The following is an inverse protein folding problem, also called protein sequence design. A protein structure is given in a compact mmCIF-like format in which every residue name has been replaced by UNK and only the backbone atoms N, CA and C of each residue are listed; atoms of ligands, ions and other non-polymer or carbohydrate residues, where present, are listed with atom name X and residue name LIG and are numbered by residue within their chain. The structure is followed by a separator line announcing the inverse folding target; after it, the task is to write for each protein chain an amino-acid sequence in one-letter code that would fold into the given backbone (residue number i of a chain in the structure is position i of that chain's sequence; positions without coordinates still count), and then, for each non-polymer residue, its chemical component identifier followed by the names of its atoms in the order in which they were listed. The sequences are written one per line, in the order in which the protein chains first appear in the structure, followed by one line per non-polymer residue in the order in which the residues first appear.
data_IF_324016091737
#
_entry.id   IF_324016091737
#
_cell.length_a   1.000
_cell.length_b   1.000
_cell.length_c   1.000
_cell.angle_alpha   90.00
_cell.angle_beta   90.00
_cell.angle_gamma   90.00
#
_symmetry.space_group_name_H-M   'P 1'
#
loop_
_entity.id
_entity.type
_entity.pdbx_description
1 polymer ?
#
# COMPACT_ATOMS: atom_id res chain seq x y z
N UNK A 1 7.29 -0.62 -9.40
CA UNK A 1 5.85 -0.87 -9.54
C UNK A 1 4.74 -0.32 -9.78
N UNK A 2 3.79 -0.88 -10.04
CA UNK A 2 2.58 -0.39 -10.58
C UNK A 2 2.38 1.41 -10.42
N UNK A 3 2.24 1.61 -9.10
CA UNK A 3 2.42 2.72 -8.70
C UNK A 3 3.66 3.69 -8.93
N UNK A 4 3.12 4.58 -9.71
CA UNK A 4 4.07 5.86 -10.08
C UNK A 4 4.48 6.62 -9.07
N UNK A 5 4.97 6.30 -7.90
CA UNK A 5 5.68 7.63 -6.81
C UNK A 5 6.97 7.22 -6.99
N UNK A 6 7.79 8.21 -6.91
CA UNK A 6 9.41 7.95 -7.43
C UNK A 6 9.90 8.08 -6.21
N UNK A 7 9.56 8.69 -5.40
CA UNK A 7 10.80 9.14 -3.80
C UNK A 7 9.83 7.67 -3.08
N UNK A 8 10.99 7.04 -2.14
CA UNK A 8 11.08 6.33 -1.41
C UNK A 8 10.60 6.21 0.20
N UNK A 9 10.04 6.06 1.21
CA UNK A 9 9.53 6.52 1.77
C UNK A 9 9.49 7.89 2.42
N UNK A 10 8.37 8.30 1.54
CA UNK A 10 7.96 9.78 1.35
C UNK A 10 7.68 10.59 2.42
N UNK A 11 7.12 9.91 3.96
CA UNK A 11 6.46 10.25 5.17
C UNK A 11 7.25 9.84 6.11
N UNK A 12 8.70 9.35 5.77
CA UNK A 12 9.37 9.14 6.81
C UNK A 12 9.05 8.07 7.81
N UNK A 13 7.81 7.45 7.60
CA UNK A 13 7.23 6.26 8.34
C UNK A 13 7.72 4.79 8.13
N UNK A 14 8.61 4.40 7.38
CA UNK A 14 9.27 2.70 7.30
C UNK A 14 9.93 2.43 8.28
N UNK A 15 9.49 2.68 8.95
CA UNK A 15 10.48 2.73 10.92
C UNK A 15 9.34 2.66 11.95
N UNK A 16 7.79 2.68 11.49
CA UNK A 16 6.84 2.77 12.53
C UNK A 16 6.81 1.09 12.62
N UNK A 17 6.57 0.61 13.55
CA UNK A 17 6.51 -1.12 13.56
C UNK A 17 5.30 -1.29 12.93
N UNK A 18 4.95 -2.55 12.30
CA UNK A 18 3.77 -3.15 12.04
C UNK A 18 2.93 -3.26 13.30
N UNK A 19 1.33 -2.95 12.66
CA UNK A 19 0.35 -2.76 13.54
C UNK A 19 0.04 -4.45 14.23
N UNK A 20 0.08 -4.35 15.89
CA UNK A 20 -0.30 -5.87 16.71
C UNK A 20 1.41 -6.13 16.66
N UNK A 21 1.87 -5.59 16.47
CA UNK A 21 3.87 -6.20 17.14
C UNK A 21 4.45 -4.85 18.02
N UNK A 22 5.53 -5.57 18.68
CA UNK A 22 5.88 -5.18 19.68
C UNK A 22 7.77 -5.14 19.22
N UNK A 23 8.40 -4.60 19.87
CA UNK A 23 9.96 -4.09 19.43
C UNK A 23 10.38 -5.17 20.67
N UNK A 24 10.99 -6.21 20.63
CA UNK A 24 11.26 -7.08 21.42
C UNK A 24 13.08 -7.48 21.00
N UNK A 25 14.17 -6.52 21.65
CA UNK A 25 15.53 -7.67 21.35
C UNK A 25 16.07 -7.24 20.00
N UNK A 26 15.70 -6.01 19.74
CA UNK A 26 15.92 -5.41 18.05
C UNK A 26 15.17 -6.10 16.98
N UNK A 27 13.90 -6.78 17.22
CA UNK A 27 12.97 -7.33 16.57
C UNK A 27 11.70 -7.09 16.71
N UNK A 28 10.94 -6.98 15.57
CA UNK A 28 9.64 -6.55 15.39
C UNK A 28 8.94 -8.07 16.11
N UNK A 29 8.14 -8.29 16.85
CA UNK A 29 7.85 -9.13 17.28
C UNK A 29 5.92 -9.36 17.45
N UNK A 30 5.36 -10.54 16.67
CA UNK A 30 3.33 -10.44 16.58
C UNK A 30 3.65 -10.88 18.37
N UNK A 31 2.39 -10.73 18.57
CA UNK A 31 1.69 -10.89 19.70
C UNK A 31 0.85 -11.40 19.22
N UNK A 32 0.30 -12.36 19.35
CA UNK A 32 -1.12 -13.53 18.89
C UNK A 32 -1.95 -12.93 20.35
N UNK A 33 -3.24 -12.82 19.98
CA UNK A 33 -4.23 -12.55 20.68
C UNK A 33 -4.74 -14.35 20.89
N UNK A 34 -4.85 -14.61 19.44
CA UNK A 34 -5.54 -16.35 19.87
C UNK A 34 -4.38 -16.91 18.34
N UNK A 35 -4.24 -17.69 18.72
CA UNK A 35 -3.31 -19.13 17.57
C UNK A 35 -4.28 -20.13 17.36
N UNK A 36 -4.44 -19.87 15.84
CA UNK A 36 -5.70 -21.29 15.16
C UNK A 36 -4.75 -22.13 14.28
N UNK A 37 -3.38 -21.40 14.34
CA UNK A 37 -2.32 -22.42 13.66
C UNK A 37 -1.36 -23.18 15.01
N UNK A 38 -0.73 -24.26 14.30
CA UNK A 38 0.71 -24.96 15.06
C UNK A 38 1.69 -23.91 15.91
N UNK A 39 1.63 -23.98 16.84
CA UNK A 39 2.73 -23.20 18.10
C UNK A 39 3.85 -23.00 17.12
N UNK A 40 4.23 -23.90 16.57
CA UNK A 40 5.85 -24.28 15.76
C UNK A 40 5.92 -23.73 14.77
N UNK A 41 5.18 -22.76 13.64
CA UNK A 41 5.29 -22.50 12.60
C UNK A 41 5.01 -21.23 12.69
N UNK A 42 4.87 -20.01 13.89
CA UNK A 42 4.14 -18.59 13.42
C UNK A 42 4.39 -17.56 14.01
N UNK A 43 5.84 -17.85 14.87
CA UNK A 43 6.11 -16.17 15.20
C UNK A 43 6.56 -15.65 14.58
N UNK A 44 6.01 -14.42 13.90
CA UNK A 44 6.64 -13.41 12.96
C UNK A 44 7.44 -12.71 14.44
N UNK A 45 9.03 -12.43 13.58
CA UNK A 45 10.13 -11.72 14.02
C UNK A 45 10.94 -11.35 13.18
N UNK A 46 10.94 -10.30 12.69
CA UNK A 46 11.81 -9.72 11.98
C UNK A 46 13.05 -8.63 12.41
N UNK A 47 14.08 -8.25 12.12
CA UNK A 47 15.21 -7.32 12.55
C UNK A 47 14.30 -5.67 12.23
N UNK A 48 14.38 -5.13 13.49
CA UNK A 48 13.88 -3.85 13.30
C UNK A 48 14.44 -2.78 13.71
N UNK A 49 14.74 -1.57 13.67
CA UNK A 49 15.88 -0.50 14.37
C UNK A 49 14.98 0.54 13.85
N UNK A 50 15.70 1.95 14.06
CA UNK A 50 15.55 3.11 14.24
C UNK A 50 16.07 3.82 12.42
N UNK A 51 16.53 3.12 11.72
CA UNK A 51 17.45 3.62 10.65
C UNK A 51 16.23 2.86 9.90
N UNK A 52 15.53 2.88 9.29
CA UNK A 52 14.26 2.45 8.75
C UNK A 52 13.72 3.49 8.46
N UNK A 53 13.41 4.36 10.11
CA UNK A 53 12.73 6.16 9.20
C UNK A 53 13.59 6.68 8.49
N UNK A 54 15.22 6.31 8.22
CA UNK A 54 15.24 7.23 6.88
C UNK A 54 15.88 6.45 5.56
N UNK A 55 15.34 5.27 5.54
CA UNK A 55 15.27 4.68 4.62
C UNK A 55 15.09 4.95 2.83
N UNK A 56 16.22 5.26 2.53
CA UNK A 56 16.10 5.95 1.45
C UNK A 56 16.31 7.71 1.09
N UNK A 57 16.67 7.71 2.28
CA UNK A 57 17.13 9.65 2.79
C UNK A 57 18.60 9.47 3.21
N UNK A 58 19.52 10.55 2.53
CA UNK A 58 20.70 11.19 2.91
C UNK A 58 20.61 12.27 3.55
N UNK A 59 21.14 13.00 4.85
CA UNK A 59 21.32 14.20 5.24
C UNK A 59 22.49 14.52 5.44
N UNK A 60 23.46 15.52 4.62
CA UNK A 60 24.69 16.39 4.12
C UNK A 60 25.10 17.25 4.06
N UNK A 61 26.23 17.97 4.74
CA UNK A 61 26.38 19.30 4.63
C UNK A 61 26.85 19.57 3.27
N UNK A 62 26.66 20.57 2.66
CA UNK A 62 27.18 20.73 1.25
C UNK A 62 28.83 20.95 1.12
N UNK A 63 29.82 21.80 1.92
CA UNK A 63 31.44 22.10 2.14
C UNK A 63 31.87 21.38 3.58
N UNK A 64 31.26 20.61 4.64
CA UNK A 64 31.54 19.89 5.50
C UNK A 64 31.39 18.24 5.28
N UNK A 65 32.09 17.50 6.21
CA UNK A 65 31.84 15.75 5.82
C UNK A 65 31.25 15.73 7.14
N UNK A 66 31.16 16.53 8.55
CA UNK A 66 30.22 16.57 9.53
C UNK A 66 28.42 16.14 9.06
N UNK A 67 27.87 15.55 8.96
CA UNK A 67 26.52 16.08 9.15
C UNK A 67 25.96 16.59 10.15
N UNK A 68 24.55 17.47 9.53
CA UNK A 68 24.36 18.49 10.73
C UNK A 68 23.40 17.27 11.99
N UNK A 69 23.12 18.18 12.56
CA UNK A 69 21.89 17.20 13.51
C UNK A 69 20.64 16.98 12.83
N UNK A 70 20.12 16.16 12.97
CA UNK A 70 18.77 15.66 12.80
C UNK A 70 18.13 14.25 13.06
N UNK A 71 17.41 14.27 13.04
CA UNK A 71 16.24 13.02 13.95
C UNK A 71 15.21 13.13 13.21
N UNK A 72 14.29 11.53 13.62
CA UNK A 72 12.57 11.42 13.12
C UNK A 72 12.13 11.93 14.63
N UNK A 73 11.27 12.76 14.30
CA UNK A 73 10.53 13.05 15.38
C UNK A 73 9.14 13.72 15.33
N UNK A 74 8.06 13.33 16.46
CA UNK A 74 6.33 13.25 15.99
C UNK A 74 6.00 14.77 16.93
N UNK A 75 7.18 15.11 17.28
CA UNK A 75 6.98 16.52 18.23
C UNK A 75 5.54 17.73 17.59
N UNK A 76 5.70 18.30 15.93
CA UNK A 76 5.43 18.40 15.27
C UNK A 76 4.86 18.17 14.04
N UNK A 77 3.94 17.19 14.61
CA UNK A 77 3.21 15.95 12.65
C UNK A 77 2.61 16.76 11.96
N UNK A 78 2.62 16.31 10.68
CA UNK A 78 2.30 16.91 9.48
C UNK A 78 0.62 16.79 9.75
N UNK A 79 0.59 15.10 10.32
CA UNK A 79 -1.00 15.03 10.52
C UNK A 79 -1.06 13.83 11.32
N UNK A 80 -1.88 13.56 12.33
CA UNK A 80 -2.00 12.38 13.05
C UNK A 80 -2.20 10.85 12.49
N UNK A 81 -1.94 10.58 10.60
CA UNK A 81 -1.79 9.49 10.68
C UNK A 81 -0.61 9.03 9.75
N UNK A 82 0.37 9.84 9.84
CA UNK A 82 1.92 9.41 9.50
C UNK A 82 2.41 10.76 10.23
N UNK A 83 2.54 10.55 11.67
CA UNK A 83 3.23 11.42 13.14
C UNK A 83 4.71 11.80 12.93
N UNK A 84 5.57 10.96 11.89
CA UNK A 84 6.46 11.28 12.01
C UNK A 84 7.02 12.23 10.75
N UNK A 85 8.47 13.40 11.37
CA UNK A 85 8.98 13.87 10.58
C UNK A 85 10.06 14.19 10.37
N UNK A 86 10.97 14.74 9.81
CA UNK A 86 12.98 14.87 9.62
C UNK A 86 12.75 16.38 10.29
N UNK A 87 13.28 16.38 11.19
CA UNK A 87 13.83 17.52 11.92
C UNK A 87 14.89 17.93 11.69
N UNK A 88 15.29 19.12 11.06
CA UNK A 88 16.77 19.28 11.05
C UNK A 88 17.10 20.80 11.99
N UNK A 89 18.35 20.27 12.65
CA UNK A 89 18.69 22.32 13.22
C UNK A 89 20.05 22.46 12.52
N UNK A 90 19.43 23.11 11.39
CA UNK A 90 20.63 23.96 10.31
C UNK A 90 21.23 24.83 10.85
N UNK A 91 20.76 25.74 12.14
CA UNK A 91 21.78 26.85 12.85
C UNK A 91 22.99 26.57 13.50
N UNK A 92 22.76 25.21 13.74
CA UNK A 92 24.19 23.76 14.19
C UNK A 92 25.01 23.29 13.14
N UNK A 93 24.37 23.42 12.00
CA UNK A 93 25.15 23.41 10.47
C UNK A 93 26.13 24.32 10.06
N UNK A 94 27.50 23.42 9.39
CA UNK A 94 28.98 24.39 9.32
C UNK A 94 29.09 25.02 7.71
N UNK A 95 27.80 24.46 6.92
CA UNK A 95 27.07 25.17 5.71
C UNK A 95 25.51 24.25 5.20
N UNK A 96 25.02 24.93 4.13
CA UNK A 96 23.69 24.41 3.61
C UNK A 96 23.99 23.14 3.74
N UNK A 97 23.19 22.40 3.53
CA UNK A 97 22.12 20.84 4.15
C UNK A 97 21.76 20.61 3.08
N UNK A 98 22.02 19.51 2.14
CA UNK A 98 21.20 18.68 1.41
C UNK A 98 20.26 17.49 2.36
N UNK A 99 19.12 17.49 2.07
CA UNK A 99 18.51 16.55 1.94
C UNK A 99 17.84 15.68 0.71
N UNK A 100 18.44 14.50 0.87
CA UNK A 100 18.29 14.07 -1.13
C UNK A 100 17.94 12.00 -0.38
N UNK A 101 16.90 11.99 -1.57
CA UNK A 101 16.04 10.74 -1.40
C UNK A 101 16.58 10.35 -2.80
N UNK A 102 17.13 8.81 -2.55
CA UNK A 102 17.51 8.21 -4.01
C UNK A 102 16.42 7.42 -4.45
N UNK A 103 14.98 7.46 -4.11
CA UNK A 103 14.38 6.20 -4.92
C UNK A 103 14.33 5.52 -4.21
N UNK A 104 13.98 4.51 -5.33
CA UNK A 104 13.72 2.72 -5.02
C UNK A 104 15.42 2.23 -5.81
N UNK A 105 15.76 2.46 -6.59
CA UNK A 105 17.17 2.25 -7.29
C UNK A 105 17.47 3.25 -7.67
N UNK A 106 17.59 5.10 -7.79
CA UNK A 106 17.81 5.62 -8.81
C UNK A 106 16.44 6.47 -9.38
N UNK A 107 16.21 7.53 -9.36
CA UNK A 107 15.02 8.17 -9.88
C UNK A 107 15.60 8.54 -11.56
N UNK A 108 14.78 7.61 -12.32
CA UNK A 108 14.85 7.64 -13.70
C UNK A 108 13.80 8.90 -14.05
N UNK A 109 14.71 9.41 -15.22
CA UNK A 109 13.89 10.61 -16.19
C UNK A 109 14.31 10.65 -17.47
N UNK A 110 13.13 10.90 -18.41
CA UNK A 110 13.29 10.68 -19.89
C UNK A 110 13.43 12.44 -20.50
N UNK A 111 14.19 12.97 -21.36
CA UNK A 111 14.60 13.98 -21.90
C UNK A 111 13.08 14.96 -22.41
N UNK A 112 12.77 16.20 -22.04
CA UNK A 112 11.55 16.77 -22.49
C UNK A 112 10.13 16.06 -21.71
N UNK A 113 10.14 15.17 -20.85
CA UNK A 113 9.25 14.47 -19.80
C UNK A 113 9.11 15.53 -18.65
N UNK A 114 8.47 16.21 -18.08
CA UNK A 114 7.65 16.54 -16.84
C UNK A 114 7.36 15.41 -15.60
N UNK A 115 8.12 16.03 -14.72
CA UNK A 115 8.13 15.44 -12.98
C UNK A 115 7.17 16.17 -11.89
N UNK A 116 6.00 16.14 -11.91
CA UNK A 116 5.52 16.80 -10.23
C UNK A 116 6.22 16.65 -9.11
N UNK A 117 5.97 17.34 -8.13
CA UNK A 117 6.55 16.96 -6.78
C UNK A 117 5.87 17.88 -5.94
N UNK A 118 5.84 17.42 -4.92
CA UNK A 118 5.46 18.04 -3.31
C UNK A 118 6.30 17.79 -2.92
N UNK A 119 6.14 18.67 -1.32
CA UNK A 119 6.86 18.75 -0.35
C UNK A 119 6.03 19.59 1.16
N UNK A 120 6.52 19.09 2.03
CA UNK A 120 5.65 20.12 3.40
C UNK A 120 6.92 20.39 3.97
N UNK A 121 6.85 21.83 4.54
CA UNK A 121 7.94 21.88 5.78
C UNK A 121 7.44 23.35 7.00
N UNK A 122 8.10 22.65 7.73
CA UNK A 122 7.37 23.74 9.17
C UNK A 122 8.74 24.00 9.81
N UNK A 123 8.99 25.51 9.66
CA UNK A 123 10.13 26.38 9.54
C UNK A 123 9.96 27.39 10.38
N UNK A 124 11.58 27.42 11.61
CA UNK A 124 12.07 28.53 12.07
C UNK A 124 13.00 29.19 12.10
N UNK A 125 13.03 30.28 11.98
CA UNK A 125 13.98 31.53 11.48
C UNK A 125 14.17 31.14 10.15
N UNK A 126 13.64 30.81 9.17
CA UNK A 126 13.93 30.78 7.85
C UNK A 126 13.09 31.57 6.92
N UNK A 127 12.09 32.58 7.52
CA UNK A 127 10.89 33.76 6.48
C UNK A 127 12.54 34.52 6.29
N UNK A 128 12.09 34.64 4.37
CA UNK A 128 12.56 35.39 3.68
C UNK A 128 13.50 34.75 3.12
N UNK A 129 14.09 33.27 3.44
CA UNK A 129 15.07 32.75 2.58
C UNK A 129 14.58 31.81 1.76
N UNK A 130 15.60 31.22 0.63
CA UNK A 130 15.05 30.18 0.23
C UNK A 130 15.36 28.90 0.28
N UNK A 131 14.70 27.75 -0.29
CA UNK A 131 14.91 26.73 -0.31
C UNK A 131 14.94 26.01 -1.81
N UNK A 132 15.59 25.13 -2.40
CA UNK A 132 15.90 24.87 -3.54
C UNK A 132 15.52 23.22 -3.70
N UNK A 133 14.50 22.85 -4.50
CA UNK A 133 14.07 21.29 -5.15
C UNK A 133 15.08 21.02 -6.32
N UNK A 134 15.73 20.00 -6.40
CA UNK A 134 16.79 19.96 -7.22
C UNK A 134 16.85 17.89 -7.26
N UNK A 135 17.02 17.88 -8.75
CA UNK A 135 17.50 16.72 -9.56
C UNK A 135 19.29 16.46 -9.31
N UNK A 136 19.85 15.93 -8.58
CA UNK A 136 20.87 15.53 -8.22
C UNK A 136 21.60 14.42 -9.77
N UNK A 137 22.54 14.32 -9.81
CA UNK A 137 23.55 13.09 -10.32
C UNK A 137 24.23 12.82 -9.49
N UNK A 138 25.09 11.65 -9.54
CA UNK A 138 25.68 10.54 -8.80
C UNK A 138 27.12 11.62 -7.98
N UNK A 139 27.27 12.44 -8.63
CA UNK A 139 28.57 13.60 -8.08
C UNK A 139 28.21 14.58 -7.13
N UNK A 140 26.22 14.73 -7.05
CA UNK A 140 26.14 15.83 -6.39
C UNK A 140 25.67 17.03 -7.80
N UNK A 141 25.96 17.29 -8.80
CA UNK A 141 25.71 18.56 -9.76
C UNK A 141 24.22 18.18 -9.94
N UNK A 142 23.11 19.64 -10.07
CA UNK A 142 22.18 19.50 -10.32
C UNK A 142 21.81 20.10 -11.27
N UNK A 143 21.32 18.76 -12.01
CA UNK A 143 20.21 18.46 -13.07
C UNK A 143 19.63 19.01 -13.56
N UNK A 144 18.04 19.90 -12.51
CA UNK A 144 17.09 20.42 -12.73
C UNK A 144 17.01 20.99 -11.45
N UNK A 145 16.51 22.29 -11.27
CA UNK A 145 16.54 23.25 -10.08
C UNK A 145 15.15 23.85 -10.53
N UNK A 146 14.34 24.07 -9.05
CA UNK A 146 13.59 25.13 -8.61
C UNK A 146 13.48 25.54 -7.04
N UNK A 147 13.47 27.14 -7.46
CA UNK A 147 13.36 27.91 -5.49
C UNK A 147 12.24 27.88 -5.15
N UNK A 148 11.86 27.90 -3.88
CA UNK A 148 10.77 28.21 -3.19
C UNK A 148 11.38 29.61 -2.30
N UNK A 149 10.42 30.49 -2.07
CA UNK A 149 10.78 31.80 -0.99
C UNK A 149 9.46 30.79 -0.25
N UNK A 150 10.65 31.04 1.62
CA UNK A 150 9.79 30.46 2.87
C UNK A 150 9.43 32.15 2.96
N UNK A 151 8.13 32.04 3.10
CA UNK A 151 7.41 33.39 3.62
C UNK A 151 6.64 33.11 4.83
N UNK A 152 6.67 32.05 5.64
CA UNK A 152 6.15 31.95 6.95
C UNK A 152 7.10 31.04 7.72
N UNK A 153 7.36 31.35 9.05
CA UNK A 153 7.28 30.32 10.07
C UNK A 153 6.42 30.11 10.96
N UNK A 154 6.65 29.13 11.78
CA UNK A 154 5.72 28.56 12.61
C UNK A 154 4.65 27.79 12.37
N UNK A 155 4.22 27.21 11.36
CA UNK A 155 3.77 26.55 10.64
C UNK A 155 3.74 25.76 9.05
N UNK A 156 3.36 23.92 9.06
CA UNK A 156 3.24 23.47 7.81
C UNK A 156 2.97 24.69 6.99
N UNK A 157 3.84 24.32 5.74
CA UNK A 157 3.34 24.74 4.69
C UNK A 157 3.92 24.37 3.61
N UNK A 158 2.73 24.33 2.35
CA UNK A 158 2.48 23.21 1.09
C UNK A 158 3.59 23.95 0.50
N UNK A 159 4.29 23.08 -0.20
CA UNK A 159 5.09 23.82 -1.79
C UNK A 159 4.93 22.54 -2.70
N UNK A 160 4.60 22.84 -4.11
CA UNK A 160 4.53 22.23 -5.12
C UNK A 160 5.55 22.80 -6.53
N UNK A 161 5.81 21.72 -7.46
CA UNK A 161 6.16 22.41 -8.72
C UNK A 161 6.30 20.89 -9.51
N UNK A 162 7.19 21.52 -10.78
CA UNK A 162 7.79 20.44 -11.53
C UNK A 162 9.35 20.72 -11.84
N UNK A 163 9.64 19.75 -12.44
CA UNK A 163 10.58 19.89 -13.41
C UNK A 163 10.43 19.45 -14.47
N UNK A 164 11.31 20.03 -16.02
CA UNK A 164 11.52 19.72 -16.98
C UNK A 164 12.93 19.31 -16.93
N UNK A 165 12.96 18.31 -17.65
CA UNK A 165 14.68 17.85 -17.58
C UNK A 165 14.92 17.78 -19.39
N UNK A 166 15.95 18.34 -19.86
CA UNK A 166 16.69 18.27 -21.01
C UNK A 166 17.72 16.98 -21.16
N UNK A 167 17.68 16.23 -19.95
CA UNK A 167 18.60 15.09 -20.29
C UNK A 167 17.79 13.35 -20.37
N UNK A 168 17.98 12.38 -20.25
CA UNK A 168 17.73 11.02 -20.26
C UNK A 168 18.28 10.31 -19.16
N UNK A 169 18.34 10.17 -17.81
CA UNK A 169 19.20 9.11 -16.74
C UNK A 169 18.32 8.24 -16.19
N UNK A 170 18.67 7.52 -15.12
CA UNK A 170 18.41 6.53 -14.60
C UNK A 170 18.81 6.47 -13.31
N UNK A 171 19.50 7.07 -12.56
CA UNK A 171 19.72 7.04 -11.52
C UNK A 171 20.02 8.04 -10.60
N UNK A 172 19.38 9.47 -10.92
CA UNK A 172 19.26 10.99 -10.16
C UNK A 172 18.46 10.33 -8.93
N UNK A 173 18.70 11.74 -8.12
CA UNK A 173 18.33 11.76 -6.62
C UNK A 173 17.36 13.12 -6.37
N UNK A 174 16.20 12.92 -5.76
CA UNK A 174 15.87 13.99 -5.63
C UNK A 174 16.45 14.95 -4.19
N UNK A 175 16.39 16.36 -4.15
CA UNK A 175 17.06 17.54 -3.06
C UNK A 175 16.34 17.84 -2.78
N UNK A 176 16.14 18.42 -1.10
CA UNK A 176 16.28 20.00 -0.76
C UNK A 176 17.64 20.62 -0.32
N UNK A 177 18.10 21.86 -0.85
CA UNK A 177 18.89 22.28 -0.35
C UNK A 177 18.33 23.75 0.66
N UNK A 178 18.83 23.24 1.69
CA UNK A 178 18.53 24.19 3.06
C UNK A 178 19.44 24.99 3.23
N UNK A 179 18.88 26.48 3.87
CA UNK A 179 20.35 27.68 4.14
C UNK A 179 21.20 26.71 5.25
N UNK A 180 21.81 27.16 5.97
CA UNK A 180 22.34 26.88 7.24
C UNK A 180 22.15 28.20 8.41
N UNK A 181 20.80 28.23 8.58
CA UNK A 181 20.46 28.61 9.73
C UNK A 181 19.33 28.12 9.80
N UNK A 182 18.69 28.81 11.14
CA UNK A 182 17.07 28.13 11.60
C UNK A 182 17.04 26.64 11.78
N UNK A 183 15.70 26.34 11.93
CA UNK A 183 15.28 25.18 12.15
C UNK A 183 13.78 24.62 11.35
N UNK A 184 14.32 22.91 10.22
CA UNK A 184 13.20 22.96 9.89
C UNK A 184 12.67 21.53 10.26
N UNK A 185 11.39 21.22 10.10
CA UNK A 185 10.91 19.87 9.80
C UNK A 185 10.28 19.57 8.48
N UNK A 186 10.35 18.35 7.72
CA UNK A 186 10.45 18.17 6.88
C UNK A 186 9.21 16.59 6.69
N UNK A 187 8.29 16.85 5.76
CA UNK A 187 7.13 15.31 5.76
C UNK A 187 7.10 15.85 4.38
N UNK A 188 6.42 14.62 3.94
CA UNK A 188 5.44 14.34 2.76
C UNK A 188 5.82 14.55 1.45
N UNK A 189 7.62 14.05 0.80
CA UNK A 189 7.97 14.83 0.24
C UNK A 189 7.53 13.43 -1.47
N UNK A 190 6.93 14.23 -2.20
CA UNK A 190 6.42 13.07 -2.99
C UNK A 190 6.73 13.59 -5.13
N UNK A 191 7.20 12.91 -5.63
CA UNK A 191 7.29 13.43 -6.79
C UNK A 191 6.74 12.03 -7.67
N UNK A 192 6.26 12.46 -9.20
CA UNK A 192 5.50 11.68 -10.19
C UNK A 192 5.92 12.39 -11.70
N UNK A 193 5.88 11.32 -12.17
CA UNK A 193 5.83 11.73 -13.75
C UNK A 193 4.53 12.34 -14.08
N UNK A 194 4.53 13.22 -14.50
CA UNK A 194 3.31 14.15 -15.82
C UNK A 194 2.71 13.10 -16.28
N UNK A 195 3.03 12.44 -17.54
CA UNK A 195 2.78 11.13 -17.88
C UNK A 195 2.21 10.11 -16.83
N UNK A 196 1.22 9.72 -16.13
CA UNK A 196 0.56 8.88 -15.59
C UNK A 196 -0.38 7.85 -16.94
N UNK A 197 -1.02 6.70 -16.68
CA UNK A 197 -1.85 5.86 -17.10
C UNK A 197 -2.83 6.30 -16.75
N UNK A 198 -3.87 6.89 -18.09
CA UNK A 198 -4.94 7.39 -17.93
C UNK A 198 -4.84 9.02 -17.92
N UNK A 199 -3.82 9.75 -17.60
CA UNK A 199 -3.60 11.07 -17.11
C UNK A 199 -4.32 11.27 -15.51
N UNK A 200 -4.44 10.09 -14.61
CA UNK A 200 -4.67 10.43 -13.24
C UNK A 200 -3.22 11.21 -12.34
N UNK A 201 -3.71 12.20 -11.63
CA UNK A 201 -2.73 12.75 -10.43
C UNK A 201 -2.56 11.70 -9.84
N UNK A 202 -1.02 11.41 -9.31
CA UNK A 202 0.03 10.45 -8.69
C UNK A 202 -0.68 9.31 -9.08
N UNK A 203 -1.01 9.03 -10.32
CA UNK A 203 -1.45 7.89 -10.82
C UNK A 203 -0.42 6.96 -11.47
N UNK A 204 -0.82 5.76 -11.84
CA UNK A 204 -0.25 4.64 -11.95
C UNK A 204 0.89 4.84 -13.36
N UNK A 205 2.01 4.25 -13.58
CA UNK A 205 3.30 4.36 -14.97
C UNK A 205 2.53 4.13 -15.66
N UNK A 206 2.37 4.38 -16.89
CA UNK A 206 1.82 4.22 -18.19
C UNK A 206 2.63 2.83 -18.85
N UNK A 207 3.83 2.60 -18.71
CA UNK A 207 4.48 1.46 -19.44
C UNK A 207 3.60 0.69 -18.58
N UNK A 208 3.97 0.03 -17.45
CA UNK A 208 3.41 -0.85 -16.91
C UNK A 208 1.65 -1.50 -16.52
N UNK A 209 0.98 -0.17 -16.51
CA UNK A 209 -0.54 -0.47 -16.63
C UNK A 209 -1.42 -0.45 -18.24
N UNK A 210 -0.04 0.24 -19.07
CA UNK A 210 -0.73 -0.13 -20.36
C UNK A 210 -0.50 -1.63 -20.86
N UNK A 211 0.56 -2.50 -20.36
CA UNK A 211 1.45 -3.69 -20.57
C UNK A 211 -0.37 -4.67 -20.20
N UNK A 212 -0.42 -4.34 -18.95
CA UNK A 212 -1.41 -5.09 -18.00
C UNK A 212 -2.92 -4.63 -19.07
N UNK A 213 -3.39 -3.76 -19.28
CA UNK A 213 -4.60 -3.05 -20.35
C UNK A 213 -4.40 -4.57 -21.37
N UNK A 214 -3.37 -4.07 -21.95
CA UNK A 214 -3.31 -4.79 -23.46
C UNK A 214 -3.05 -6.51 -23.08
N UNK A 215 -2.91 -6.91 -21.54
CA UNK A 215 -3.61 -8.44 -21.31
C UNK A 215 -4.89 -8.64 -21.27
N UNK A 216 -5.74 -7.43 -21.43
CA UNK A 216 -7.04 -7.35 -21.55
C UNK A 216 -7.68 -8.46 -20.26
N UNK A 217 -7.18 -8.60 -19.09
CA UNK A 217 -8.05 -9.14 -18.08
C UNK A 217 -9.47 -8.75 -18.01
N UNK A 218 -10.18 -10.25 -17.67
CA UNK A 218 -11.47 -9.76 -17.42
C UNK A 218 -11.89 -9.06 -15.79
N UNK A 219 -11.35 -9.48 -15.22
CA UNK A 219 -10.80 -8.56 -13.42
C UNK A 219 -9.50 -8.75 -12.97
N UNK A 220 -9.72 -7.79 -12.15
CA UNK A 220 -8.64 -7.57 -11.13
C UNK A 220 -8.89 -7.98 -9.97
N UNK A 221 -8.47 -8.45 -8.71
CA UNK A 221 -7.99 -8.69 -7.76
C UNK A 221 -7.53 -7.76 -7.11
N UNK A 222 -7.89 -7.39 -5.68
CA UNK A 222 -7.32 -6.29 -4.73
C UNK A 222 -7.72 -6.32 -3.61
N UNK A 223 -7.09 -5.89 -2.33
CA UNK A 223 -5.78 -5.70 -2.32
C UNK A 223 -4.75 -7.35 -2.73
N UNK A 224 -5.77 -8.78 -2.45
CA UNK A 224 -5.47 -9.93 -2.41
C UNK A 224 -4.71 -10.59 -1.32
N UNK A 225 -4.35 -12.10 -1.49
CA UNK A 225 -3.57 -12.86 -0.48
C UNK A 225 -3.14 -12.47 0.72
N UNK A 226 -2.01 -12.39 0.95
CA UNK A 226 -1.72 -12.23 2.33
C UNK A 226 -1.84 -10.65 3.18
N UNK A 227 -2.09 -9.78 2.28
CA UNK A 227 -1.88 -8.51 2.54
C UNK A 227 -3.06 -8.25 3.14
N UNK A 228 -4.54 -8.93 2.48
CA UNK A 228 -5.39 -8.59 3.06
C UNK A 228 -5.47 -9.67 4.69
N UNK A 229 -5.10 -10.59 4.76
CA UNK A 229 -5.27 -11.06 6.00
C UNK A 229 -4.26 -10.36 7.33
N UNK A 230 -2.79 -9.73 6.65
CA UNK A 230 -2.14 -9.30 7.86
C UNK A 230 -1.18 -10.03 8.21
N UNK A 231 -0.45 -9.41 9.28
CA UNK A 231 0.59 -10.39 10.15
C UNK A 231 -0.17 -10.62 11.08
N UNK A 232 -1.06 -9.59 11.52
CA UNK A 232 -1.74 -9.46 12.62
C UNK A 232 -3.36 -9.22 12.63
N UNK A 233 -4.24 -9.55 13.16
CA UNK A 233 -5.47 -8.51 13.17
C UNK A 233 -5.43 -7.03 12.67
N UNK A 234 -4.36 -6.91 13.47
CA UNK A 234 -4.61 -5.22 13.57
C UNK A 234 -3.75 -4.67 12.06
N UNK A 235 -2.84 -5.94 11.82
CA UNK A 235 -1.92 -5.11 10.21
C UNK A 235 -2.44 -5.59 9.38
N UNK A 236 -3.81 -5.86 9.35
CA UNK A 236 -4.83 -6.45 7.92
C UNK A 236 -4.72 -4.83 7.07
N UNK A 237 -5.12 -4.87 6.32
CA UNK A 237 -5.39 -3.99 5.46
C UNK A 237 -6.44 -3.43 5.78
N UNK A 238 -6.47 -1.75 5.66
CA UNK A 238 -7.80 -0.99 5.95
C UNK A 238 -8.19 0.05 4.81
N UNK A 239 -9.35 -0.88 3.84
CA UNK A 239 -9.47 -0.03 2.72
C UNK A 239 -9.89 1.35 3.15
N UNK A 240 -10.49 1.76 4.22
CA UNK A 240 -10.92 2.70 4.62
C UNK A 240 -9.72 3.98 4.42
N UNK A 241 -8.62 3.66 5.44
CA UNK A 241 -7.56 4.46 5.33
C UNK A 241 -6.99 4.55 3.87
N UNK A 242 -6.95 3.58 2.88
CA UNK A 242 -6.27 3.85 1.38
C UNK A 242 -7.15 4.64 0.33
N UNK A 243 -8.18 5.28 1.16
CA UNK A 243 -8.97 6.11 0.08
C UNK A 243 -8.95 7.73 0.60
N UNK A 244 -9.38 9.15 0.30
CA UNK A 244 -8.86 10.00 -0.20
C UNK A 244 -7.56 10.94 0.34
N UNK A 245 -6.92 11.90 0.45
CA UNK A 245 -6.30 12.38 0.28
C UNK A 245 -4.98 11.54 0.42
N UNK A 246 -3.66 11.67 -0.12
CA UNK A 246 -2.69 10.68 0.00
C UNK A 246 -2.26 11.23 0.97
N UNK A 247 -1.98 12.20 1.58
CA UNK A 247 -0.98 13.01 2.52
C UNK A 247 -1.28 12.69 3.80
N UNK A 248 -2.58 11.62 3.95
CA UNK A 248 -3.11 11.00 5.65
C UNK A 248 -3.39 9.69 5.48
N UNK A 249 -3.08 9.01 4.68
CA UNK A 249 -2.76 7.08 4.23
C UNK A 249 -1.64 7.02 5.24
N UNK A 250 -2.12 6.19 6.08
CA UNK A 250 -1.14 5.94 7.62
C UNK A 250 0.24 5.01 6.66
N UNK A 251 -0.42 4.38 5.41
CA UNK A 251 0.59 3.00 5.25
C UNK A 251 0.45 2.05 5.99
N UNK A 252 1.04 0.97 6.16
CA UNK A 252 1.36 0.17 6.48
C UNK A 252 2.71 -1.08 6.29
N UNK A 253 3.25 -1.90 7.17
CA UNK A 253 4.16 -2.53 6.95
C UNK A 253 3.57 -4.02 6.47
N UNK A 254 3.78 -4.58 5.15
CA UNK A 254 3.24 -5.48 4.90
C UNK A 254 4.25 -6.86 5.19
N UNK A 255 4.07 -8.40 5.03
CA UNK A 255 4.59 -9.39 5.36
C UNK A 255 5.53 -9.87 4.19
N UNK A 256 5.37 -9.04 3.24
CA UNK A 256 6.14 -9.03 2.31
C UNK A 256 7.36 -8.24 2.62
N UNK A 257 7.82 -7.26 3.28
CA UNK A 257 8.79 -6.49 3.82
C UNK A 257 9.21 -5.18 3.52
N UNK A 258 8.21 -4.63 2.86
CA UNK A 258 8.42 -3.36 2.71
C UNK A 258 6.86 -2.56 3.46
N UNK A 259 7.16 -1.14 3.79
CA UNK A 259 5.88 -0.52 4.03
C UNK A 259 4.78 -0.31 2.26
N UNK A 260 3.94 -0.85 2.50
CA UNK A 260 2.90 -0.07 1.59
C UNK A 260 2.41 1.16 1.99
N UNK A 261 2.57 2.31 1.14
CA UNK A 261 2.26 3.86 1.40
C UNK A 261 0.66 4.12 1.47
N UNK A 262 -0.19 2.92 1.20
CA UNK A 262 -1.23 3.34 0.32
C UNK A 262 -1.49 4.44 -0.54
N UNK A 263 -0.67 4.38 -1.26
CA UNK A 263 -0.66 5.40 -2.53
C UNK A 263 -1.89 4.59 -3.55
N UNK A 264 -1.54 3.10 -4.05
CA UNK A 264 -2.51 2.79 -4.65
C UNK A 264 -3.41 1.59 -3.92
N UNK A 265 -4.58 2.54 -3.55
CA UNK A 265 -5.74 2.11 -2.36
C UNK A 265 -7.15 1.47 -3.38
N UNK A 266 -7.98 1.56 -2.46
CA UNK A 266 -9.11 1.13 -3.08
C UNK A 266 -9.46 2.11 -4.20
N UNK A 267 -9.58 3.12 -3.93
CA UNK A 267 -10.17 4.03 -5.46
C UNK A 267 -9.35 3.72 -6.34
N UNK A 268 -8.03 3.78 -6.41
CA UNK A 268 -7.21 4.05 -7.70
C UNK A 268 -7.56 2.45 -8.29
N UNK A 269 -7.59 1.19 -7.38
CA UNK A 269 -7.57 0.39 -8.09
C UNK A 269 -8.77 0.19 -8.53
N UNK A 270 -10.34 0.48 -8.34
CA UNK A 270 -11.47 0.63 -9.03
C UNK A 270 -11.36 1.44 -10.08
N UNK A 271 -10.75 2.38 -10.11
CA UNK A 271 -10.22 3.59 -11.16
C UNK A 271 -9.32 2.36 -12.50
N UNK A 272 -8.61 1.99 -11.95
CA UNK A 272 -7.77 1.13 -12.69
C UNK A 272 -8.49 0.23 -13.47
N UNK A 273 -9.71 -0.10 -12.65
CA UNK A 273 -10.17 -1.43 -13.32
C UNK A 273 -11.58 -1.03 -14.43
N UNK A 274 -11.87 -0.22 -14.16
CA UNK A 274 -13.07 0.96 -15.16
C UNK A 274 -11.74 1.45 -16.33
N UNK A 275 -10.33 1.99 -16.30
CA UNK A 275 -9.81 2.49 -17.39
C UNK A 275 -9.34 1.27 -18.46
N UNK A 276 -9.25 -0.01 -17.44
CA UNK A 276 -9.04 -1.05 -18.75
C UNK A 276 -9.89 -2.17 -19.18
N UNK A 277 -11.00 -1.15 -18.29
CA UNK A 277 -12.45 -2.32 -19.01
C UNK A 277 -12.28 -3.67 -18.62
N UNK A 278 -12.24 -3.85 -16.94
CA UNK A 278 -12.11 -4.82 -16.18
C UNK A 278 -13.19 -4.94 -14.95
N UNK A 279 -13.61 -6.05 -14.75
CA UNK A 279 -14.22 -6.60 -13.45
C UNK A 279 -13.21 -6.18 -12.46
N UNK A 280 -13.57 -5.19 -10.96
CA UNK A 280 -12.91 -5.70 -9.89
C UNK A 280 -13.39 -6.44 -9.09
N UNK A 281 -12.80 -7.34 -8.21
CA UNK A 281 -12.33 -8.35 -7.58
C UNK A 281 -12.12 -7.37 -5.95
N UNK A 282 -12.91 -7.46 -5.11
CA UNK A 282 -11.90 -6.77 -3.58
C UNK A 282 -12.32 -8.04 -3.09
N UNK A 283 -10.94 -7.95 -2.09
CA UNK A 283 -10.80 -9.09 -1.39
C UNK A 283 -10.89 -8.31 0.11
N UNK A 284 -12.12 -9.13 0.89
CA UNK A 284 -12.08 -8.56 2.50
C UNK A 284 -11.35 -9.42 3.59
N UNK A 285 -11.62 -9.04 4.74
CA UNK A 285 -10.52 -9.92 5.64
C UNK A 285 -11.86 -10.92 6.46
N UNK A 286 -11.86 -12.20 6.43
CA UNK A 286 -12.94 -12.57 7.02
C UNK A 286 -12.44 -13.12 9.01
N UNK A 287 -11.79 -12.25 9.39
CA UNK A 287 -11.66 -11.95 11.06
C UNK A 287 -10.78 -13.31 11.28
N UNK A 288 -9.45 -13.28 10.47
CA UNK A 288 -8.38 -13.68 10.71
C UNK A 288 -7.20 -13.95 10.12
N UNK A 289 -6.12 -13.51 10.61
CA UNK A 289 -4.70 -13.38 9.76
C UNK A 289 -4.06 -14.36 9.21
N UNK A 290 -2.94 -14.14 8.62
CA UNK A 290 -2.00 -15.23 7.93
C UNK A 290 -1.83 -16.22 8.67
N UNK A 291 -2.44 -17.59 8.63
CA UNK A 291 -2.27 -18.49 9.01
C UNK A 291 -0.97 -19.13 8.74
N UNK A 292 0.20 -18.66 7.54
CA UNK A 292 1.68 -18.83 7.92
C UNK A 292 2.62 -17.76 8.33
N UNK A 293 2.04 -16.90 9.25
CA UNK A 293 2.88 -15.95 9.77
C UNK A 293 2.18 -16.00 11.19
N UNK A 294 1.23 -15.41 11.63
CA UNK A 294 0.89 -15.47 12.77
C UNK A 294 -0.23 -16.09 13.44
N UNK A 295 -1.53 -16.41 12.66
CA UNK A 295 -2.67 -17.52 12.98
C UNK A 295 -3.60 -16.66 13.64
N UNK A 296 -3.30 -15.30 14.25
CA UNK A 296 -4.72 -14.61 14.74
C UNK A 296 -5.54 -14.57 14.40
N UNK A 297 -7.20 -14.51 14.95
CA UNK A 297 -8.14 -14.44 14.84
C UNK A 297 -9.03 -13.89 15.84
N UNK A 298 -10.09 -12.97 15.30
CA UNK A 298 -10.75 -12.54 16.27
C UNK A 298 -12.29 -13.60 16.84
N UNK A 299 -12.80 -13.47 17.76
CA UNK A 299 -13.58 -14.53 18.56
C UNK A 299 -15.00 -13.55 18.67
N UNK A 300 -14.87 -12.37 19.05
CA UNK A 300 -15.97 -11.88 19.49
C UNK A 300 -16.84 -11.49 18.45
N UNK A 301 -18.17 -11.72 18.21
CA UNK A 301 -18.93 -11.94 16.84
C UNK A 301 -19.73 -9.99 16.71
N UNK A 302 -19.45 -9.42 17.42
CA UNK A 302 -19.25 -8.10 17.40
C UNK A 302 -18.35 -7.50 16.10
N UNK A 303 -16.93 -8.15 16.59
CA UNK A 303 -15.64 -8.13 15.73
C UNK A 303 -15.70 -7.92 14.42
N UNK A 304 -16.61 -8.82 14.29
CA UNK A 304 -17.16 -9.72 12.82
C UNK A 304 -17.85 -9.07 12.32
N UNK A 305 -19.19 -8.71 13.19
CA UNK A 305 -19.98 -7.75 12.12
C UNK A 305 -19.75 -6.44 11.72
N UNK A 306 -18.73 -5.43 12.67
CA UNK A 306 -18.07 -4.80 11.70
C UNK A 306 -16.60 -4.75 10.83
N UNK A 307 -16.36 -6.44 10.51
CA UNK A 307 -15.33 -6.56 9.27
C UNK A 307 -16.86 -6.84 8.04
N UNK A 308 -17.64 -7.35 8.16
CA UNK A 308 -19.06 -7.49 7.14
C UNK A 308 -19.63 -6.21 7.20
N UNK A 309 -19.71 -5.09 8.28
CA UNK A 309 -20.00 -3.74 7.64
C UNK A 309 -18.72 -3.53 6.98
N UNK A 310 -17.81 -3.80 7.24
CA UNK A 310 -16.66 -2.84 6.45
C UNK A 310 -16.49 -3.61 4.90
N UNK A 311 -17.16 -4.63 4.57
CA UNK A 311 -17.26 -5.41 3.35
C UNK A 311 -18.07 -4.46 2.43
N UNK A 312 -19.54 -4.43 3.24
CA UNK A 312 -20.61 -3.95 2.69
C UNK A 312 -20.62 -2.18 2.64
N UNK A 313 -19.18 -1.32 3.30
CA UNK A 313 -19.39 -0.17 2.85
C UNK A 313 -18.64 0.15 1.88
N UNK A 314 -17.51 -0.83 1.44
CA UNK A 314 -16.88 -0.95 0.03
C UNK A 314 -17.60 -1.03 -0.91
N UNK A 315 -18.42 -2.23 -0.93
CA UNK A 315 -19.38 -2.48 -1.87
C UNK A 315 -20.55 -1.29 -2.41
N UNK A 316 -20.52 -0.38 -1.49
CA UNK A 316 -21.15 0.65 -1.74
C UNK A 316 -20.20 2.10 -2.09
N UNK A 317 -19.14 1.82 -1.31
CA UNK A 317 -18.41 2.82 -2.10
C UNK A 317 -17.88 2.51 -3.70
N UNK A 318 -17.90 1.39 -3.90
CA UNK A 318 -18.11 1.34 -5.50
C UNK A 318 -19.19 1.58 -6.46
N UNK A 319 -20.52 0.61 -5.71
CA UNK A 319 -21.63 1.02 -6.25
C UNK A 319 -22.66 1.68 -6.03
N UNK A 320 -22.40 2.09 -4.78
CA UNK A 320 -23.74 3.17 -4.34
C UNK A 320 -23.62 4.88 -5.24
N UNK A 321 -25.42 5.23 -4.68
CA UNK A 321 -25.21 6.41 -5.35
C UNK A 321 -24.62 7.56 -4.93
N UNK A 322 -24.56 9.10 -5.05
CA UNK A 322 -23.89 9.81 -4.55
C UNK A 322 -24.57 10.66 -3.37
N UNK A 323 -25.87 9.89 -2.72
CA UNK A 323 -26.95 10.39 -1.99
C UNK A 323 -26.29 9.47 -0.63
N UNK A 324 -25.93 8.43 -0.82
CA UNK A 324 -24.92 7.06 0.23
C UNK A 324 -24.17 7.97 0.40
N UNK A 325 -23.48 6.96 2.06
CA UNK A 325 -22.44 7.66 2.83
C UNK A 325 -21.31 7.15 1.81
N UNK A 326 -20.95 6.42 1.32
CA UNK A 326 -19.97 6.07 0.70
C UNK A 326 -20.13 6.12 -0.84
N UNK A 327 -20.94 6.37 -1.25
CA UNK A 327 -21.03 6.67 -2.49
C UNK A 327 -20.78 8.57 -3.12
N UNK A 328 -21.13 9.03 -1.65
CA UNK A 328 -20.92 10.19 -1.48
C UNK A 328 -19.16 10.83 -1.36
N UNK A 329 -18.57 9.74 -0.76
CA UNK A 329 -17.56 9.91 -0.65
C UNK A 329 -16.52 9.66 -1.56
N UNK A 330 -17.22 8.37 -2.10
CA UNK A 330 -16.56 8.39 -4.04
C UNK A 330 -16.71 9.32 -4.34
N UNK A 331 -17.63 10.04 -4.49
CA UNK A 331 -17.68 11.20 -6.17
C UNK A 331 -17.30 12.76 -5.02
N UNK A 332 -17.09 13.11 -3.73
CA UNK A 332 -15.75 13.86 -3.04
C UNK A 332 -14.41 13.32 -3.58
N UNK A 333 -13.79 11.89 -3.51
CA UNK A 333 -12.52 11.49 -4.06
C UNK A 333 -12.30 11.79 -5.59
N UNK A 334 -13.56 12.72 -6.27
CA UNK A 334 -13.04 12.81 -7.86
C UNK A 334 -13.93 11.62 -8.62
N UNK A 335 -14.67 10.87 -8.29
CA UNK A 335 -15.45 9.70 -8.89
C UNK A 335 -16.84 9.86 -8.77
N UNK A 336 -17.93 10.12 -9.31
CA UNK A 336 -19.52 10.42 -9.20
C UNK A 336 -20.06 9.03 -9.76
N UNK A 337 -19.45 8.49 -10.75
CA UNK A 337 -20.37 6.81 -11.47
C UNK A 337 -20.05 6.25 -10.72
N UNK A 338 -20.53 5.09 -10.56
CA UNK A 338 -20.62 3.85 -9.61
C UNK A 338 -18.82 3.51 -10.47
N UNK A 339 -18.32 2.45 -10.08
CA UNK A 339 -17.14 1.51 -10.42
C UNK A 339 -17.66 0.17 -10.75
N UNK A 340 -16.72 -0.72 -11.46
CA UNK A 340 -17.13 -1.94 -12.26
C UNK A 340 -16.56 -2.87 -10.82
N UNK A 341 -17.14 -2.85 -9.93
CA UNK A 341 -17.22 -3.80 -8.65
C UNK A 341 -18.16 -5.54 -9.08
N UNK A 342 -17.66 -6.00 -8.87
CA UNK A 342 -18.35 -7.67 -9.62
C UNK A 342 -18.01 -8.87 -8.45
N UNK A 343 -16.87 -9.00 -7.91
CA UNK A 343 -16.78 -9.66 -6.85
C UNK A 343 -16.33 -8.78 -5.76
N UNK A 344 -16.78 -10.05 -4.49
CA UNK A 344 -15.94 -10.10 -3.51
C UNK A 344 -15.85 -11.09 -2.94
N UNK A 345 -14.68 -11.19 -2.78
CA UNK A 345 -13.84 -12.26 -1.89
C UNK A 345 -13.64 -12.56 -0.39
N UNK A 346 -14.01 -13.44 -0.04
CA UNK A 346 -14.00 -13.43 1.34
C UNK A 346 -13.09 -14.48 2.37
N UNK A 347 -11.92 -13.41 2.96
CA UNK A 347 -10.59 -14.02 3.29
C UNK A 347 -10.01 -14.32 2.30
N UNK A 348 -8.56 -14.70 2.33
CA UNK A 348 -7.68 -15.28 1.69
C UNK A 348 -6.83 -16.84 2.26
N UNK A 349 -6.37 -17.66 1.74
CA UNK A 349 -6.26 -18.92 2.41
C UNK A 349 -6.34 -19.23 3.78
N UNK A 350 -7.80 -19.07 4.02
CA UNK A 350 -8.54 -19.63 5.05
C UNK A 350 -8.59 -21.27 5.59
N UNK A 351 -8.75 -21.44 6.59
CA UNK A 351 -8.62 -23.03 6.86
C UNK A 351 -10.03 -23.02 8.03
N UNK A 352 -10.32 -24.43 8.25
CA UNK A 352 -11.40 -24.50 9.19
C UNK A 352 -12.91 -24.10 9.22
N UNK A 353 -13.19 -24.63 10.41
CA UNK A 353 -14.95 -24.22 10.50
C UNK A 353 -15.49 -23.03 10.97
N UNK A 354 -13.99 -22.50 11.64
CA UNK A 354 -14.01 -21.09 12.40
C UNK A 354 -14.89 -19.92 10.79
N UNK A 355 -13.43 -20.15 9.84
CA UNK A 355 -13.81 -19.44 8.66
C UNK A 355 -15.15 -19.75 8.33
N UNK A 356 -15.60 -21.20 7.58
CA UNK A 356 -16.71 -21.60 6.96
C UNK A 356 -18.12 -20.56 8.10
N UNK A 357 -18.50 -20.97 9.07
CA UNK A 357 -18.60 -19.87 9.97
C UNK A 357 -18.92 -17.93 9.66
N UNK A 358 -18.00 -17.58 9.46
CA UNK A 358 -17.68 -15.99 9.51
C UNK A 358 -18.22 -15.49 7.77
N UNK A 359 -17.71 -16.72 6.66
CA UNK A 359 -17.88 -16.76 5.45
C UNK A 359 -19.63 -16.89 5.32
N UNK A 360 -20.23 -17.80 5.68
CA UNK A 360 -21.90 -17.59 5.74
C UNK A 360 -22.71 -16.65 6.05
N UNK A 361 -21.95 -15.69 7.36
CA UNK A 361 -22.56 -14.83 7.51
C UNK A 361 -22.16 -13.63 6.93
N UNK A 362 -21.50 -13.11 6.06
CA UNK A 362 -20.51 -12.39 4.97
C UNK A 362 -21.39 -12.50 3.60
N UNK A 363 -21.46 -14.16 3.30
CA UNK A 363 -22.26 -14.19 2.31
C UNK A 363 -23.90 -14.20 2.14
N UNK A 364 -24.51 -14.20 3.00
CA UNK A 364 -26.12 -13.72 3.65
C UNK A 364 -26.16 -11.82 3.67
N UNK A 365 -25.01 -11.63 4.46
CA UNK A 365 -25.22 -9.75 4.46
C UNK A 365 -25.19 -9.34 3.46
N UNK A 366 -23.96 -9.70 2.76
CA UNK A 366 -23.62 -9.63 1.11
C UNK A 366 -25.13 -9.52 0.09
N UNK A 367 -25.69 -10.83 0.39
CA UNK A 367 -26.53 -11.67 -0.72
C UNK A 367 -27.90 -10.46 -0.44
N UNK A 368 -28.25 -10.33 1.06
CA UNK A 368 -29.39 -9.67 1.25
C UNK A 368 -29.20 -8.21 0.82
N UNK A 369 -27.96 -7.69 0.15
CA UNK A 369 -27.90 -5.91 0.16
C UNK A 369 -27.37 -6.16 -1.62
N UNK A 370 -27.03 -6.83 -2.13
CA UNK A 370 -26.16 -6.74 -3.16
C UNK A 370 -26.35 -8.00 -3.86
N UNK A 371 -27.64 -8.34 -4.10
CA UNK A 371 -27.91 -9.98 -5.18
C UNK A 371 -27.03 -9.94 -6.11
N UNK A 372 -26.54 -9.01 -6.79
CA UNK A 372 -25.94 -8.77 -7.78
C UNK A 372 -24.27 -9.55 -7.50
N UNK A 373 -23.64 -8.85 -6.60
CA UNK A 373 -22.27 -9.52 -6.34
C UNK A 373 -22.12 -11.10 -6.02
N UNK A 374 -20.95 -11.25 -7.17
CA UNK A 374 -20.66 -12.61 -7.06
C UNK A 374 -19.96 -13.28 -5.49
N UNK A 375 -20.02 -13.48 -5.07
CA UNK A 375 -18.92 -13.54 -3.57
C UNK A 375 -18.41 -14.96 -3.30
N UNK A 376 -16.60 -14.98 -3.47
CA UNK A 376 -15.63 -15.94 -3.62
C UNK A 376 -15.47 -16.18 -2.61
N UNK A 377 -15.27 -17.72 -2.21
CA UNK A 377 -14.78 -18.11 -0.71
C UNK A 377 -13.78 -18.83 -1.24
N UNK A 378 -12.55 -18.39 0.01
CA UNK A 378 -10.78 -18.17 0.13
C UNK A 378 -11.21 -19.65 1.06
N UNK A 379 -11.85 -20.87 1.01
CA UNK A 379 -11.52 -21.79 2.02
C UNK A 379 -10.54 -22.70 1.31
N UNK A 380 -9.09 -22.83 1.96
CA UNK A 380 -7.85 -23.62 1.47
C UNK A 380 -8.47 -24.69 2.55
N UNK A 381 -8.01 -25.70 1.85
CA UNK A 381 -7.66 -27.36 2.74
C UNK A 381 -9.40 -28.06 3.13
N UNK A 382 -9.79 -28.42 1.71
CA UNK A 382 -11.47 -28.76 2.21
C UNK A 382 -12.32 -29.76 2.69
N UNK A 383 -11.90 -30.31 3.82
CA UNK A 383 -12.79 -31.13 4.30
C UNK A 383 -14.51 -30.14 5.07
N UNK A 384 -13.83 -29.32 4.85
CA UNK A 384 -15.40 -28.17 6.02
C UNK A 384 -16.39 -27.10 4.67
N UNK A 385 -15.90 -27.66 3.35
CA UNK A 385 -16.62 -27.09 1.91
C UNK A 385 -18.37 -27.12 2.35
N UNK A 386 -18.56 -28.44 2.37
CA UNK A 386 -19.98 -28.83 2.65
C UNK A 386 -20.70 -28.15 4.06
N UNK A 387 -20.23 -27.21 5.24
CA UNK A 387 -20.34 -27.03 5.69
C UNK A 387 -21.14 -25.17 5.35
N UNK A 388 -20.63 -24.91 3.86
CA UNK A 388 -20.36 -23.34 3.35
C UNK A 388 -21.92 -23.59 2.98
N UNK A 389 -22.47 -22.94 3.12
CA UNK A 389 -24.72 -22.96 2.96
C UNK A 389 -24.73 -22.37 1.58
N UNK A 390 -23.86 -21.73 1.16
CA UNK A 390 -23.59 -21.15 -0.73
C UNK A 390 -22.49 -20.76 -1.03
N UNK A 391 -22.40 -20.82 -1.80
CA UNK A 391 -21.23 -20.62 -2.48
C UNK A 391 -21.45 -20.15 -4.32
N UNK A 392 -20.64 -19.24 -4.93
CA UNK A 392 -21.12 -18.61 -6.00
C UNK A 392 -19.56 -19.01 -6.78
N UNK A 393 -18.92 -19.20 -5.92
CA UNK A 393 -17.53 -19.37 -6.58
C UNK A 393 -15.77 -19.59 -5.67
N UNK A 394 -15.89 -20.76 -6.18
CA UNK A 394 -14.89 -21.30 -4.78
C UNK A 394 -13.36 -21.02 -5.23
N UNK A 395 -12.53 -20.67 -4.53
CA UNK A 395 -10.63 -20.34 -5.12
C UNK A 395 -10.21 -21.12 -4.27
N UNK A 396 -9.85 -21.87 -4.88
CA UNK A 396 -8.43 -22.97 -4.51
C UNK A 396 -7.76 -22.62 -4.82
N UNK A 397 -5.96 -22.96 -4.37
CA UNK A 397 -4.90 -22.26 -4.45
C UNK A 397 -3.93 -22.94 -4.72
N UNK A 398 -3.19 -23.33 -5.90
CA UNK A 398 -1.81 -24.69 -5.42
C UNK A 398 -0.57 -23.90 -6.16
N UNK A 399 0.19 -24.13 -4.78
CA UNK A 399 1.97 -24.33 -5.01
C UNK A 399 2.41 -25.47 -4.66
N UNK A 400 2.14 -26.23 -6.27
CA UNK A 400 2.88 -27.81 -6.50
C UNK A 400 4.08 -27.83 -7.27
N UNK A 401 4.36 -28.92 -7.56
CA UNK A 401 5.97 -29.18 -8.04
C UNK A 401 5.03 -29.75 -9.50
N UNK A 402 5.52 -29.09 -11.11
CA UNK A 402 5.21 -29.19 -12.21
C UNK A 402 4.87 -30.94 -12.19
N UNK A 403 5.52 -31.46 -11.47
CA UNK A 403 5.25 -33.11 -11.89
C UNK A 403 3.49 -33.23 -11.39
N UNK A 404 3.45 -32.54 -10.09
CA UNK A 404 2.09 -32.51 -9.98
C UNK A 404 1.21 -31.89 -10.53
N UNK A 405 1.06 -30.81 -11.33
CA UNK A 405 0.48 -29.77 -12.03
C UNK A 405 0.36 -30.94 -13.47
N UNK A 406 1.49 -31.63 -13.96
CA UNK A 406 1.18 -32.48 -14.94
C UNK A 406 0.13 -33.92 -14.67
N UNK A 407 -0.06 -34.45 -13.70
CA UNK A 407 -0.42 -35.81 -13.36
C UNK A 407 -1.93 -35.48 -13.05
N UNK A 408 -2.06 -33.43 -12.55
CA UNK A 408 -3.72 -32.74 -12.13
C UNK A 408 -4.10 -32.09 -13.02
N UNK A 409 -3.89 -32.59 -14.35
CA UNK A 409 -4.24 -31.60 -15.28
C UNK A 409 -5.90 -31.41 -15.79
N UNK A 410 -6.44 -32.73 -15.18
CA UNK A 410 -7.74 -33.30 -14.90
C UNK A 410 -8.33 -33.26 -13.87
N UNK A 411 -7.72 -32.44 -13.42
CA UNK A 411 -8.60 -32.38 -11.54
C UNK A 411 -9.95 -31.94 -11.80
N UNK A 412 -10.33 -31.29 -12.31
CA UNK A 412 -11.42 -30.03 -12.47
C UNK A 412 -12.36 -30.94 -13.28
N UNK A 413 -12.07 -31.84 -14.74
CA UNK A 413 -12.71 -32.99 -15.45
C UNK A 413 -13.64 -34.00 -14.37
N UNK A 414 -12.84 -34.29 -13.32
CA UNK A 414 -13.67 -35.06 -12.71
C UNK A 414 -14.42 -34.37 -11.50
N UNK A 415 -14.76 -33.32 -11.35
CA UNK A 415 -15.87 -32.80 -11.16
C UNK A 415 -17.50 -33.22 -11.39
N UNK A 416 -18.35 -33.55 -10.78
CA UNK A 416 -19.82 -33.75 -10.98
C UNK A 416 -19.99 -32.24 -11.94
N UNK A 417 -20.89 -32.69 -13.28
CA UNK A 417 -21.57 -31.39 -13.58
C UNK A 417 -22.27 -30.43 -12.95
N UNK A 418 -23.18 -30.82 -11.90
CA UNK A 418 -23.85 -29.94 -11.52
C UNK A 418 -23.54 -29.40 -10.00
N UNK A 419 -22.41 -29.39 -9.52
CA UNK A 419 -21.13 -28.88 -8.88
C UNK A 419 -22.37 -26.98 -8.59
N UNK A 420 -22.92 -26.77 -7.39
CA UNK A 420 -23.45 -25.16 -7.53
C UNK A 420 -22.55 -23.96 -7.29
N UNK A 421 -21.33 -24.22 -7.65
CA UNK A 421 -20.31 -23.10 -7.71
C UNK A 421 -19.63 -23.34 -8.61
N UNK A 422 -18.79 -21.99 -9.15
CA UNK A 422 -17.67 -22.03 -10.36
C UNK A 422 -16.47 -21.98 -9.46
N UNK A 423 -15.74 -22.25 -10.39
CA UNK A 423 -14.13 -22.29 -9.81
C UNK A 423 -13.39 -21.20 -10.63
N UNK A 424 -12.52 -20.69 -8.94
CA UNK A 424 -11.25 -19.95 -9.71
C UNK A 424 -10.02 -19.97 -9.05
N UNK A 425 -9.09 -20.33 -9.72
CA UNK A 425 -7.66 -20.75 -9.35
C UNK A 425 -6.64 -18.89 -9.19
N UNK A 426 -7.43 -18.60 -7.80
CA UNK A 426 -6.66 -17.16 -7.97
C UNK A 426 -5.05 -17.12 -7.19
N UNK A 427 -4.35 -18.07 -7.04
CA UNK A 427 -3.24 -18.33 -6.84
C UNK A 427 -2.80 -19.64 -7.37
N UNK A 428 -1.51 -19.62 -8.29
CA UNK A 428 -1.01 -20.78 -8.06
C UNK A 428 0.70 -20.59 -8.80
N UNK A 429 1.41 -21.64 -8.27
CA UNK A 429 3.05 -21.81 -8.76
C UNK A 429 3.15 -23.14 -9.05
N UNK A 430 4.29 -23.28 -10.00
CA UNK A 430 5.22 -24.58 -9.90
C UNK A 430 6.37 -24.36 -9.31
N UNK A 431 6.44 -24.61 -7.95
CA UNK A 431 7.43 -24.41 -7.21
C UNK A 431 8.08 -25.66 -7.28
N UNK A 432 9.73 -25.57 -7.93
CA UNK A 432 10.79 -26.92 -8.00
C UNK A 432 11.10 -26.64 -6.68
N UNK A 433 11.18 -28.07 -6.29
CA UNK A 433 12.29 -28.50 -4.83
C UNK A 433 13.46 -28.55 -5.68
N UNK A 434 14.54 -27.68 -5.11
CA UNK A 434 16.03 -27.95 -5.35
C UNK A 434 16.38 -29.83 -5.70
N UNK A 435 16.60 -30.04 -6.27
CA UNK A 435 17.26 -31.55 -6.95
C UNK A 435 17.61 -32.16 -5.12
N UNK A 436 17.59 -33.23 -4.50
CA UNK A 436 18.15 -33.68 -3.34
C UNK A 436 19.51 -33.19 -3.48
#
# INVERSE_FOLDING_TARGET
GLYAEMIRNRGFEDGTLPSGTVLKDGKAVAKPLHCYSNDSINHFSIAWNDSLFMEGWEVKCVSDTRPPFYEITEVKPLNNATPHALFIDLGASASDVWVMNDGYWGIAVTEGQRYNFQFYLFTEELKNTVVTAALLDREDQIVVSKNFQIERDGSWNHYEGAFTVDTTANDLRFALLLPHKGKVYIDFVSMFPENTFCGHKNGLREDVAGMLRDLRPDFVRWPGGRIVAGLTMDNRIKWKETIGDIVKRPGEYNLWGYRSTYGFGYHEFLQFCEDIDADGMFVCNAGMSCLFRNGDYWEEENRIDNLIQDALDAIEYALGDTTTVYGKRRAENGHAAPFPLKYVEVGNENVGLRYVKNYNRFYKAIKEKYPQIEVVCALMFSPYIQEAEKIDILDPHYYETAGWFYNNADVYDKLPDDIPYKIYVGEYAAIGRPPP
#
